data_IF_836040157150
#
_entry.id   IF_836040157150
#
_cell.length_a   1.000
_cell.length_b   1.000
_cell.length_c   1.000
_cell.angle_alpha   90.00
_cell.angle_beta   90.00
_cell.angle_gamma   90.00
#
_symmetry.space_group_name_H-M   'P 1'
#
loop_
_entity.id
_entity.type
_entity.pdbx_description
1 polymer ?
#
# COMPACT_ATOMS: atom_id res chain seq x y z
N UNK A 1 4.54 2.58 -14.28
CA UNK A 1 5.13 4.01 -14.42
C UNK A 1 6.33 4.28 -14.79
N UNK A 2 7.40 3.94 -14.22
CA UNK A 2 8.65 3.96 -14.11
C UNK A 2 9.03 2.87 -15.37
N UNK A 3 9.01 1.86 -15.32
CA UNK A 3 8.98 0.77 -16.69
C UNK A 3 8.59 1.36 -17.79
N UNK A 4 7.70 1.80 -17.93
CA UNK A 4 6.74 2.24 -18.82
C UNK A 4 7.80 3.60 -19.61
N UNK A 5 7.89 4.38 -18.34
CA UNK A 5 8.96 5.47 -19.35
C UNK A 5 9.90 4.91 -19.76
N UNK A 6 10.62 3.58 -18.65
CA UNK A 6 12.15 3.87 -19.60
C UNK A 6 12.53 3.29 -20.80
N UNK A 7 11.01 2.43 -21.09
CA UNK A 7 10.51 1.75 -22.54
C UNK A 7 10.22 2.79 -23.32
N UNK A 8 9.47 3.85 -23.21
CA UNK A 8 8.58 4.75 -24.25
C UNK A 8 7.39 3.97 -24.58
N UNK A 9 7.00 3.56 -23.83
CA UNK A 9 5.50 2.68 -23.84
C UNK A 9 4.55 3.18 -22.72
N UNK A 10 3.09 3.27 -23.46
CA UNK A 10 1.82 3.48 -22.59
C UNK A 10 2.10 2.90 -21.41
N UNK A 11 1.46 3.00 -20.15
CA UNK A 11 1.47 2.50 -19.21
C UNK A 11 0.54 1.43 -19.28
N UNK A 12 -0.17 1.59 -19.79
CA UNK A 12 -1.20 0.25 -19.87
C UNK A 12 -1.02 -1.08 -20.89
N UNK A 13 0.02 -0.58 -22.14
CA UNK A 13 0.75 -1.81 -22.97
C UNK A 13 1.61 -2.51 -22.05
N UNK A 14 2.46 -1.93 -20.85
CA UNK A 14 3.25 -2.28 -20.21
C UNK A 14 2.65 -3.19 -19.74
N UNK A 15 1.51 -2.95 -18.47
CA UNK A 15 0.47 -3.78 -17.62
C UNK A 15 -0.03 -4.78 -18.49
N UNK A 16 -0.36 -4.59 -19.21
CA UNK A 16 -0.82 -5.77 -20.45
C UNK A 16 -0.03 -7.01 -20.34
N UNK A 17 1.22 -6.32 -20.94
CA UNK A 17 2.09 -7.75 -20.97
C UNK A 17 2.44 -8.24 -19.70
N UNK A 18 2.54 -7.45 -18.64
CA UNK A 18 2.56 -7.98 -17.01
C UNK A 18 1.66 -8.89 -16.88
N UNK A 19 0.43 -8.73 -17.59
CA UNK A 19 -0.75 -9.60 -17.27
C UNK A 19 -1.05 -11.01 -17.93
N UNK A 20 -0.43 -11.09 -19.09
CA UNK A 20 -0.08 -11.73 -19.66
C UNK A 20 0.66 -13.05 -19.52
N UNK A 21 2.03 -12.44 -18.63
CA UNK A 21 2.93 -12.85 -18.12
C UNK A 21 2.65 -13.53 -16.42
N UNK A 22 1.31 -13.20 -16.42
CA UNK A 22 1.02 -14.09 -14.99
C UNK A 22 1.05 -12.67 -13.78
N UNK A 23 0.66 -11.60 -13.51
CA UNK A 23 0.52 -11.28 -12.49
C UNK A 23 -1.19 -10.96 -12.40
N UNK A 24 -1.38 -11.49 -11.28
CA UNK A 24 -3.18 -10.95 -11.29
C UNK A 24 -3.32 -10.32 -10.41
N UNK A 25 -2.42 -9.70 -9.90
CA UNK A 25 -3.10 -8.25 -8.84
C UNK A 25 -1.86 -7.12 -8.87
N UNK A 26 -2.68 -6.05 -8.63
CA UNK A 26 -2.31 -4.73 -8.62
C UNK A 26 -1.98 -3.72 -7.44
N UNK A 27 -1.35 -3.33 -5.91
CA UNK A 27 -1.17 -2.77 -5.47
C UNK A 27 -1.16 -1.45 -5.74
N UNK A 28 -2.61 -0.53 -4.79
CA UNK A 28 -2.75 0.86 -5.37
C UNK A 28 -2.51 1.59 -3.95
N UNK A 29 -1.38 2.31 -3.95
CA UNK A 29 -1.64 2.90 -2.81
C UNK A 29 -2.40 4.45 -2.62
N UNK A 30 -2.41 5.36 -1.47
CA UNK A 30 -2.80 6.15 -1.25
C UNK A 30 -1.57 7.33 -2.22
N UNK A 31 -2.29 8.16 -2.53
CA UNK A 31 -2.43 9.71 -3.28
C UNK A 31 -1.67 10.32 -2.05
N UNK A 32 -0.28 10.94 -3.01
CA UNK A 32 0.07 12.68 -2.46
C UNK A 32 0.10 13.58 -3.16
N UNK A 33 0.32 15.06 -3.17
CA UNK A 33 0.41 15.99 -3.58
C UNK A 33 1.88 15.97 -4.21
N UNK A 34 2.77 15.89 -3.85
CA UNK A 34 4.32 15.10 -4.35
C UNK A 34 4.04 14.11 -5.61
N UNK A 35 3.33 13.07 -4.89
CA UNK A 35 3.13 11.89 -6.17
C UNK A 35 2.27 11.92 -7.55
N UNK A 36 1.33 13.09 -7.33
CA UNK A 36 0.76 13.57 -8.09
C UNK A 36 1.43 14.01 -9.17
N UNK A 37 2.46 15.15 -8.44
CA UNK A 37 2.90 16.27 -9.44
C UNK A 37 4.06 15.20 -9.92
N UNK A 38 5.07 14.69 -9.44
CA UNK A 38 5.64 13.70 -9.71
C UNK A 38 5.26 12.87 -11.03
N UNK A 39 4.29 12.41 -11.27
CA UNK A 39 3.33 11.68 -12.43
C UNK A 39 2.80 12.73 -13.39
N UNK A 40 2.76 14.20 -13.21
CA UNK A 40 2.16 14.83 -14.12
C UNK A 40 1.05 15.06 -14.01
N UNK A 41 -0.25 14.34 -13.44
CA UNK A 41 -0.95 14.90 -12.91
C UNK A 41 -1.90 16.18 -12.71
N UNK A 42 -0.90 16.71 -11.19
CA UNK A 42 -1.43 18.16 -11.31
C UNK A 42 0.09 18.69 -10.82
N UNK A 43 0.02 20.03 -10.82
CA UNK A 43 0.96 20.88 -10.88
C UNK A 43 1.38 21.22 -9.43
N UNK A 44 2.07 21.02 -8.12
CA UNK A 44 1.65 21.67 -7.28
C UNK A 44 3.04 22.84 -6.94
N UNK A 45 2.73 23.88 -6.29
CA UNK A 45 3.64 24.84 -5.80
C UNK A 45 3.45 25.17 -4.21
N UNK A 46 4.96 25.35 -3.52
CA UNK A 46 4.35 26.40 -2.21
C UNK A 46 4.18 27.75 -2.26
N UNK A 47 3.95 28.21 -1.25
CA UNK A 47 3.51 29.94 -1.15
C UNK A 47 5.25 30.51 -1.06
N UNK A 48 6.17 29.68 -0.52
CA UNK A 48 7.55 29.82 -0.87
C UNK A 48 8.05 30.25 -2.17
N UNK A 49 8.15 29.14 -2.70
CA UNK A 49 8.31 28.97 -4.20
C UNK A 49 7.97 30.41 -5.09
N UNK A 50 6.06 30.93 -4.76
CA UNK A 50 5.52 31.32 -5.16
C UNK A 50 5.76 33.06 -5.33
N UNK A 51 6.54 33.16 -3.95
CA UNK A 51 6.93 34.39 -3.13
C UNK A 51 8.79 34.96 -4.06
N UNK A 52 9.57 33.65 -4.17
CA UNK A 52 10.16 33.76 -4.93
C UNK A 52 10.64 34.24 -6.08
N UNK A 53 9.71 33.49 -6.97
CA UNK A 53 9.23 33.76 -8.09
C UNK A 53 9.24 35.04 -8.58
N UNK A 54 7.88 35.73 -8.06
CA UNK A 54 7.73 36.67 -7.91
C UNK A 54 8.78 37.94 -7.97
N UNK A 55 9.28 37.50 -7.06
CA UNK A 55 10.52 38.80 -6.57
C UNK A 55 11.63 38.23 -7.42
N UNK A 56 11.82 37.25 -8.31
CA UNK A 56 12.85 37.44 -9.74
C UNK A 56 12.00 37.75 -10.58
N UNK A 57 10.62 38.37 -10.64
CA UNK A 57 10.21 38.35 -11.81
C UNK A 57 9.76 37.06 -13.11
N UNK A 58 9.73 36.17 -12.48
CA UNK A 58 9.70 34.45 -13.07
C UNK A 58 8.45 34.47 -13.34
N UNK A 59 7.90 34.44 -14.74
CA UNK A 59 6.18 33.78 -15.08
C UNK A 59 6.42 32.32 -14.01
N UNK A 60 5.10 32.43 -13.58
CA UNK A 60 4.77 31.12 -12.82
C UNK A 60 4.07 29.93 -13.51
N UNK A 61 3.79 30.16 -14.95
CA UNK A 61 2.72 29.04 -15.71
C UNK A 61 1.37 29.78 -15.52
N UNK A 62 0.71 28.67 -15.16
CA UNK A 62 -0.46 28.24 -14.24
C UNK A 62 -0.90 29.48 -13.18
N UNK A 63 -0.01 29.13 -11.99
CA UNK A 63 -0.10 30.05 -10.88
C UNK A 63 0.11 30.95 -11.18
N UNK A 64 0.53 32.27 -12.01
CA UNK A 64 0.53 33.51 -12.11
C UNK A 64 -0.98 34.03 -12.47
N UNK A 65 -1.85 33.37 -12.23
CA UNK A 65 -3.35 33.99 -11.97
C UNK A 65 -3.55 34.02 -10.44
N UNK A 66 -2.67 33.36 -9.02
CA UNK A 66 -2.55 33.43 -7.58
C UNK A 66 -2.24 35.34 -7.40
N UNK A 67 -3.69 35.39 -7.07
CA UNK A 67 -3.57 37.11 -6.47
C UNK A 67 -2.11 37.52 -5.31
N UNK A 68 -1.36 38.31 -5.23
CA UNK A 68 -0.37 38.61 -4.47
C UNK A 68 -1.18 38.47 -2.86
N UNK A 69 -1.96 39.03 -2.54
CA UNK A 69 -3.24 39.14 -1.43
C UNK A 69 -3.06 37.26 -1.48
N UNK A 70 -3.30 36.94 -2.03
CA UNK A 70 -3.84 35.18 -1.57
C UNK A 70 -2.50 34.77 -1.64
N UNK A 71 -1.04 34.65 -1.44
CA UNK A 71 0.29 34.19 -1.43
C UNK A 71 0.42 34.08 0.20
N UNK A 72 -0.01 32.97 0.45
CA UNK A 72 0.80 32.36 1.97
C UNK A 72 1.80 31.60 1.64
N UNK A 73 3.04 32.02 2.76
CA UNK A 73 4.27 31.08 2.77
C UNK A 73 3.97 29.43 3.46
N UNK A 74 3.01 29.86 4.25
CA UNK A 74 3.06 27.63 4.91
C UNK A 74 1.53 27.70 4.01
N UNK A 75 1.85 27.26 2.70
CA UNK A 75 0.49 27.17 1.65
C UNK A 75 1.17 26.10 0.67
N UNK A 76 0.58 25.25 0.44
CA UNK A 76 0.28 24.66 -1.40
C UNK A 76 -0.66 25.03 -2.23
N UNK A 77 -0.64 25.18 -3.46
CA UNK A 77 -1.33 25.58 -4.27
C UNK A 77 -1.32 24.44 -5.80
N UNK A 78 -2.20 23.97 -6.23
CA UNK A 78 -2.19 22.86 -6.57
C UNK A 78 -3.09 23.49 -8.11
N UNK A 79 -2.66 22.90 -8.67
CA UNK A 79 -3.68 22.75 -10.51
C UNK A 79 -3.65 21.28 -11.01
N UNK A 80 -4.62 21.59 -11.72
CA UNK A 80 -4.51 19.89 -12.44
C UNK A 80 -3.65 20.40 -13.95
N UNK A 81 -3.10 19.48 -14.64
CA UNK A 81 -2.11 19.30 -15.60
C UNK A 81 -3.21 19.17 -16.75
N UNK A 82 -4.03 17.96 -16.71
CA UNK A 82 -5.12 18.02 -18.35
C UNK A 82 -6.38 17.28 -18.06
N UNK A 83 -6.01 16.90 -16.77
CA UNK A 83 -7.93 16.27 -16.45
C UNK A 83 -8.09 16.83 -15.07
N UNK A 84 -9.39 17.41 -15.13
CA UNK A 84 -9.74 18.21 -13.70
C UNK A 84 -10.46 17.52 -12.71
N UNK A 85 -10.95 16.48 -12.84
CA UNK A 85 -11.26 15.16 -12.29
C UNK A 85 -10.12 14.80 -11.11
N UNK A 86 -8.95 14.92 -11.62
CA UNK A 86 -7.80 14.47 -10.76
C UNK A 86 -7.63 16.34 -9.08
N UNK A 87 -8.34 17.14 -9.83
CA UNK A 87 -8.11 18.03 -9.21
C UNK A 87 -9.41 18.14 -7.74
N UNK A 88 -10.51 17.90 -8.19
CA UNK A 88 -11.70 17.40 -8.04
C UNK A 88 -11.48 16.09 -6.70
N UNK A 89 -11.22 15.32 -7.17
CA UNK A 89 -10.22 14.12 -6.12
C UNK A 89 -9.56 14.59 -4.90
N UNK A 90 -8.56 15.32 -5.51
CA UNK A 90 -7.65 16.12 -4.49
C UNK A 90 -8.24 17.19 -3.80
N UNK A 91 -9.09 17.90 -3.91
CA UNK A 91 -9.73 18.97 -3.39
C UNK A 91 -10.76 17.95 -2.21
N UNK A 92 -11.30 17.23 -2.57
CA UNK A 92 -12.28 16.20 -1.77
C UNK A 92 -11.28 15.46 -0.74
N UNK A 93 -10.39 15.09 -1.21
CA UNK A 93 -9.36 14.44 -0.26
C UNK A 93 -8.62 15.43 1.28
N UNK A 94 -8.36 16.54 0.20
CA UNK A 94 -7.59 17.58 1.12
C UNK A 94 -8.54 18.14 2.40
N UNK A 95 -10.21 18.31 1.82
CA UNK A 95 -10.68 18.72 2.52
C UNK A 95 -11.11 17.58 3.55
N UNK A 96 -11.32 16.30 3.63
CA UNK A 96 -11.44 15.26 4.49
C UNK A 96 -10.49 15.14 5.36
N UNK A 97 -9.29 15.26 5.08
CA UNK A 97 -8.19 15.34 6.05
C UNK A 97 -7.86 16.84 6.79
N UNK A 98 -7.74 17.36 6.29
CA UNK A 98 -7.45 19.07 7.22
C UNK A 98 -8.32 19.86 7.14
N UNK A 99 -9.58 19.79 6.96
CA UNK A 99 -11.33 20.20 6.91
C UNK A 99 -11.24 21.81 6.11
N UNK A 100 -12.88 21.19 5.65
CA UNK A 100 -12.70 22.59 4.29
C UNK A 100 -12.52 24.03 4.95
N UNK A 101 -12.12 24.07 5.70
CA UNK A 101 -11.29 25.59 6.18
C UNK A 101 -10.28 26.10 5.68
N UNK A 102 -9.33 24.97 5.77
CA UNK A 102 -7.76 25.00 5.43
C UNK A 102 -7.63 25.09 3.69
N UNK A 103 -8.71 24.53 3.02
CA UNK A 103 -9.09 24.31 1.58
C UNK A 103 -9.74 25.78 0.65
N UNK A 104 -8.97 26.36 0.07
CA UNK A 104 -9.69 27.49 -1.03
C UNK A 104 -9.81 27.68 -2.46
N UNK A 105 -10.34 27.82 -3.36
CA UNK A 105 -10.12 27.90 -4.78
C UNK A 105 -9.77 29.16 -4.83
N UNK A 106 -8.56 30.12 -4.80
CA UNK A 106 -8.27 31.04 -5.47
C UNK A 106 -7.97 31.81 -6.56
N UNK A 107 -8.49 30.52 -7.62
CA UNK A 107 -8.65 30.76 -9.56
C UNK A 107 -9.40 30.05 -9.75
N UNK A 108 -10.38 30.50 -10.61
CA UNK A 108 -11.35 29.32 -11.30
C UNK A 108 -10.91 29.15 -12.55
N UNK A 109 -9.98 30.07 -13.14
CA UNK A 109 -9.48 29.84 -14.62
C UNK A 109 -8.26 30.36 -14.87
N UNK A 110 -6.97 29.48 -15.24
CA UNK A 110 -7.03 27.76 -14.06
C UNK A 110 -7.46 28.11 -13.03
N UNK A 111 -8.44 26.71 -13.15
CA UNK A 111 -8.60 26.46 -11.04
C UNK A 111 -7.66 26.04 -10.23
N UNK A 112 -7.52 26.67 -9.77
CA UNK A 112 -6.07 26.46 -8.27
C UNK A 112 -6.44 26.66 -7.12
N UNK A 113 -6.56 25.62 -6.29
CA UNK A 113 -6.29 25.17 -4.44
C UNK A 113 -5.40 25.47 -4.40
N UNK A 114 -6.15 26.19 -2.89
CA UNK A 114 -5.10 26.43 -1.86
C UNK A 114 -5.14 25.69 -0.73
N UNK A 115 -4.28 25.21 -0.46
CA UNK A 115 -4.04 24.35 0.83
C UNK A 115 -2.96 24.76 2.12
N UNK A 116 -3.89 24.98 3.31
CA UNK A 116 -2.94 26.33 4.07
C UNK A 116 -2.23 24.93 5.34
N UNK A 117 -1.36 25.04 5.40
CA UNK A 117 -0.14 24.18 6.08
C UNK A 117 1.11 23.84 5.82
N UNK A 118 1.67 23.21 6.41
CA UNK A 118 3.66 23.24 6.92
C UNK A 118 3.74 22.42 5.33
N UNK A 119 4.67 22.76 4.37
CA UNK A 119 4.93 22.39 3.09
C UNK A 119 6.57 21.42 3.31
N UNK A 120 6.96 21.94 4.72
CA UNK A 120 8.29 21.31 5.00
C UNK A 120 8.52 19.86 5.18
N UNK A 121 9.30 19.21 3.82
CA UNK A 121 9.05 18.04 4.05
C UNK A 121 9.66 17.31 5.48
N UNK A 122 9.27 15.89 6.21
CA UNK A 122 9.90 15.20 7.21
C UNK A 122 10.91 14.50 6.71
N UNK A 123 12.03 14.44 7.40
CA UNK A 123 13.13 13.73 7.36
C UNK A 123 12.89 12.50 7.09
N UNK A 124 13.41 11.44 6.03
CA UNK A 124 13.60 10.05 6.33
C UNK A 124 13.14 9.18 7.26
N UNK A 125 12.59 8.46 6.90
CA UNK A 125 12.07 7.11 8.33
C UNK A 125 11.32 7.89 9.55
N UNK A 126 10.97 9.10 9.84
CA UNK A 126 10.30 10.00 10.69
C UNK A 126 8.75 9.82 10.47
N UNK A 127 7.98 8.47 10.25
CA UNK A 127 6.43 8.53 10.26
C UNK A 127 5.39 9.03 11.33
N UNK A 128 5.80 9.14 12.41
CA UNK A 128 5.24 9.49 13.57
C UNK A 128 5.33 10.94 13.70
N UNK A 129 5.63 11.50 13.15
CA UNK A 129 5.09 13.57 12.88
C UNK A 129 4.47 14.10 12.03
N UNK A 130 3.60 14.97 12.29
CA UNK A 130 2.69 15.23 11.02
C UNK A 130 3.42 15.41 9.63
N UNK A 131 2.96 14.71 8.83
CA UNK A 131 3.62 15.07 7.60
C UNK A 131 3.36 16.48 7.04
N UNK A 132 3.81 17.12 6.32
CA UNK A 132 4.02 18.30 5.78
C UNK A 132 2.92 18.06 4.44
N UNK A 133 2.30 18.94 3.78
CA UNK A 133 1.48 18.95 2.95
C UNK A 133 1.98 17.92 1.65
N UNK A 134 2.99 17.94 1.10
CA UNK A 134 2.75 17.70 -0.06
C UNK A 134 3.58 15.97 -0.09
N UNK A 135 3.55 15.03 1.22
CA UNK A 135 3.96 14.03 1.72
C UNK A 135 2.68 13.35 2.26
N UNK A 136 2.21 14.06 2.70
CA UNK A 136 0.73 13.52 3.88
C UNK A 136 -0.14 12.77 2.79
N UNK A 137 -0.39 11.35 3.19
CA UNK A 137 -1.46 10.38 2.29
C UNK A 137 -2.60 11.10 2.10
N UNK A 138 -3.89 11.22 1.11
CA UNK A 138 -4.45 11.84 0.75
C UNK A 138 -5.52 10.89 0.59
N UNK A 139 -5.83 9.89 -0.35
CA UNK A 139 -6.94 8.73 -0.51
C UNK A 139 -6.23 7.90 -1.84
N UNK A 140 -7.46 6.85 -1.87
CA UNK A 140 -7.34 5.85 -2.87
C UNK A 140 -7.84 6.60 -3.93
N UNK A 141 -6.97 6.63 -5.01
CA UNK A 141 -6.91 6.85 -6.69
C UNK A 141 -8.09 6.28 -7.43
N UNK A 142 -9.57 6.71 -7.29
CA UNK A 142 -10.41 6.24 -8.11
C UNK A 142 -10.05 5.52 -9.55
N UNK A 143 -9.22 6.94 -10.08
CA UNK A 143 -9.33 6.30 -11.52
C UNK A 143 -8.53 5.45 -11.48
N UNK A 144 -7.26 5.49 -10.86
CA UNK A 144 -6.50 4.14 -10.91
C UNK A 144 -6.68 2.66 -10.72
N UNK A 145 -7.78 2.95 -9.77
CA UNK A 145 -8.86 1.53 -9.64
C UNK A 145 -9.35 1.51 -10.72
N UNK A 146 -10.28 1.96 -11.19
CA UNK A 146 -10.96 2.09 -12.73
C UNK A 146 -10.11 1.12 -13.57
N UNK A 147 -9.38 2.05 -13.53
CA UNK A 147 -8.16 1.96 -14.74
C UNK A 147 -7.62 0.25 -14.56
N UNK A 148 -7.18 0.01 -13.78
CA UNK A 148 -6.50 -1.63 -13.31
C UNK A 148 -7.21 -2.61 -13.45
N UNK A 149 -8.60 -2.76 -12.70
CA UNK A 149 -9.96 -3.36 -13.19
C UNK A 149 -10.27 -3.27 -14.45
N UNK A 150 -10.35 -2.38 -15.00
CA UNK A 150 -10.35 -2.65 -16.91
C UNK A 150 -9.54 -3.45 -17.34
N UNK A 151 -8.31 -3.45 -16.83
CA UNK A 151 -6.78 -4.32 -17.26
C UNK A 151 -7.53 -5.72 -17.09
N UNK A 152 -8.08 -6.04 -16.17
CA UNK A 152 -8.50 -7.36 -15.26
C UNK A 152 -7.64 -7.98 -14.38
N UNK A 153 -6.87 -7.21 -13.93
CA UNK A 153 -6.41 -7.41 -12.40
C UNK A 153 -6.89 -7.20 -11.28
N UNK A 154 -6.77 -8.10 -10.26
CA UNK A 154 -7.13 -7.61 -9.12
C UNK A 154 -6.72 -6.57 -7.99
N UNK A 155 -7.17 -5.73 -7.26
CA UNK A 155 -6.81 -5.13 -6.58
C UNK A 155 -6.82 -4.83 -4.97
N UNK A 156 -5.11 -4.75 -4.85
CA UNK A 156 -4.70 -4.18 -3.15
C UNK A 156 -4.86 -3.67 -2.64
N UNK A 157 -5.19 -2.74 -2.34
CA UNK A 157 -5.32 -1.05 -1.61
C UNK A 157 -4.29 -1.10 -0.22
N UNK A 158 -3.39 0.00 -0.60
CA UNK A 158 -2.44 0.14 0.58
C UNK A 158 -2.71 1.75 1.40
N UNK A 159 -3.45 2.01 2.02
CA UNK A 159 -3.51 2.88 2.63
C UNK A 159 -2.75 2.76 3.64
N UNK A 160 -1.99 4.50 3.99
CA UNK A 160 -1.00 4.88 5.02
C UNK A 160 -1.63 5.67 5.84
N UNK A 161 -1.22 4.64 7.67
CA UNK A 161 -1.38 5.73 8.90
C UNK A 161 -1.12 6.88 8.76
N UNK A 162 -1.70 7.93 9.05
CA UNK A 162 -1.26 9.75 9.62
C UNK A 162 -1.89 9.69 11.05
N UNK A 163 -1.28 10.62 11.62
CA UNK A 163 -1.86 11.20 12.83
C UNK A 163 -2.81 11.63 13.04
N UNK A 164 -3.92 11.45 13.92
CA UNK A 164 -5.39 11.64 14.49
C UNK A 164 -6.08 11.53 13.53
N UNK A 165 -5.94 10.54 13.04
CA UNK A 165 -6.69 9.77 11.96
C UNK A 165 -8.16 9.56 12.57
N UNK A 166 -9.14 10.06 12.11
CA UNK A 166 -10.88 9.97 12.26
C UNK A 166 -11.29 8.78 11.50
N UNK A 167 -12.65 8.40 12.48
CA UNK A 167 -13.45 7.44 11.83
C UNK A 167 -13.74 7.62 10.30
N UNK A 168 -14.43 8.99 10.42
CA UNK A 168 -14.60 9.74 8.94
C UNK A 168 -13.79 9.80 8.07
N UNK A 169 -12.53 9.80 8.66
CA UNK A 169 -11.58 9.65 7.60
C UNK A 169 -10.84 7.89 7.37
N UNK A 170 -11.62 7.48 8.25
CA UNK A 170 -10.93 5.91 7.57
C UNK A 170 -12.42 5.13 6.50
N UNK A 171 -13.98 5.79 7.07
CA UNK A 171 -15.10 5.95 5.72
C UNK A 171 -14.81 6.19 4.71
N UNK A 172 -14.03 7.56 4.33
CA UNK A 172 -13.06 7.91 3.34
C UNK A 172 -12.42 7.05 2.57
N UNK A 173 -11.28 5.94 2.65
CA UNK A 173 -10.81 4.83 2.04
C UNK A 173 -12.02 3.79 1.35
N UNK A 174 -13.03 3.56 2.31
CA UNK A 174 -14.00 2.79 1.49
C UNK A 174 -14.88 3.62 0.71
N UNK A 175 -15.30 4.70 1.21
CA UNK A 175 -16.28 5.65 0.58
C UNK A 175 -15.54 5.67 -1.43
N UNK A 176 -13.75 6.17 -1.07
CA UNK A 176 -13.47 5.78 -2.57
C UNK A 176 -13.51 4.34 -3.36
N UNK A 177 -13.09 3.49 -2.62
CA UNK A 177 -13.29 2.26 -3.43
C UNK A 177 -14.80 1.88 -3.81
N UNK A 178 -15.91 2.68 -2.70
CA UNK A 178 -17.32 2.28 -3.18
C UNK A 178 -17.35 2.83 -4.57
N UNK A 179 -16.93 4.51 -4.62
CA UNK A 179 -16.94 5.38 -5.96
C UNK A 179 -16.21 4.46 -7.03
N UNK A 180 -15.19 4.07 -7.08
CA UNK A 180 -14.99 2.83 -8.03
C UNK A 180 -15.45 1.90 -8.46
N UNK A 181 -16.25 1.46 -7.71
CA UNK A 181 -16.93 0.97 -8.41
C UNK A 181 -16.60 -0.35 -8.89
N UNK A 182 -15.39 -1.04 -8.17
CA UNK A 182 -14.62 -2.11 -8.49
C UNK A 182 -14.31 -2.91 -7.59
N UNK A 183 -14.51 -4.40 -7.92
CA UNK A 183 -13.96 -5.04 -6.80
C UNK A 183 -12.24 -4.90 -5.96
N UNK A 184 -12.68 -5.06 -4.87
CA UNK A 184 -11.30 -4.88 -3.96
C UNK A 184 -11.39 -5.75 -3.05
N UNK A 185 -10.43 -6.89 -2.71
CA UNK A 185 -10.67 -7.86 -2.29
C UNK A 185 -9.28 -8.02 -0.90
N UNK A 186 -8.71 -7.27 -0.84
CA UNK A 186 -7.81 -6.75 0.24
C UNK A 186 -7.07 -5.64 0.51
N UNK A 187 -6.74 -5.17 1.67
CA UNK A 187 -6.07 -4.50 2.25
C UNK A 187 -4.53 -4.87 2.78
N UNK A 188 -3.73 -4.36 2.51
CA UNK A 188 -2.55 -4.75 3.17
C UNK A 188 -1.78 -3.65 3.31
N UNK A 189 -1.67 -2.87 4.83
CA UNK A 189 -0.94 -1.12 5.71
C UNK A 189 0.22 -1.20 4.96
N UNK A 190 0.48 0.19 4.89
CA UNK A 190 1.63 0.80 4.14
C UNK A 190 2.39 1.59 5.60
N UNK A 191 3.59 1.50 4.98
CA UNK A 191 4.34 2.48 6.00
C UNK A 191 4.79 1.63 7.34
N UNK A 192 4.84 2.09 9.14
CA UNK A 192 5.24 1.26 10.14
C UNK A 192 3.80 1.57 11.18
N UNK A 193 2.60 1.68 10.64
CA UNK A 193 1.88 1.57 11.48
C UNK A 193 0.31 1.02 10.39
N UNK A 194 -0.71 0.30 10.92
CA UNK A 194 -1.78 0.34 10.03
C UNK A 194 -2.94 1.75 10.65
N UNK A 195 -3.64 1.56 9.35
CA UNK A 195 -4.64 3.25 9.84
C UNK A 195 -5.50 2.87 10.86
N UNK A 196 -5.68 4.09 11.66
CA UNK A 196 -5.84 4.49 13.06
C UNK A 196 -5.43 3.91 14.29
N UNK A 197 -4.54 2.80 14.21
CA UNK A 197 -3.17 3.32 15.05
C UNK A 197 -3.27 4.43 16.08
N UNK A 198 -2.98 4.43 17.26
CA UNK A 198 -3.47 3.48 18.23
C UNK A 198 -4.78 3.07 18.57
N UNK A 199 -6.01 4.23 18.40
CA UNK A 199 -6.65 4.19 18.56
C UNK A 199 -8.36 4.06 18.18
N UNK A 200 -8.00 3.30 16.82
CA UNK A 200 -8.83 3.68 15.78
C UNK A 200 -9.18 2.39 14.98
N UNK A 201 -7.86 1.47 15.32
CA UNK A 201 -7.94 -0.29 14.47
C UNK A 201 -9.14 -0.73 14.20
N UNK A 202 -9.88 -0.98 15.60
CA UNK A 202 -11.29 -1.36 15.34
C UNK A 202 -12.38 -0.85 14.75
N UNK A 203 -12.44 0.30 14.29
CA UNK A 203 -13.08 0.73 13.10
C UNK A 203 -12.96 0.51 12.18
N UNK A 204 -11.49 0.47 11.28
CA UNK A 204 -10.72 -0.32 10.09
C UNK A 204 -11.26 -1.55 10.23
N UNK A 205 -10.68 -2.42 10.96
CA UNK A 205 -11.41 -4.01 11.14
C UNK A 205 -12.52 -4.24 11.05
N UNK A 206 -13.64 -2.92 11.69
CA UNK A 206 -15.22 -3.43 11.24
C UNK A 206 -15.19 -3.60 9.55
N UNK A 207 -14.91 -2.44 9.22
CA UNK A 207 -15.14 -1.93 7.70
C UNK A 207 -14.49 -2.91 6.95
N UNK A 208 -13.28 -3.53 7.59
CA UNK A 208 -12.76 -4.44 6.40
C UNK A 208 -13.68 -5.74 5.99
N UNK A 209 -14.51 -6.03 7.31
CA UNK A 209 -15.48 -7.63 7.89
C UNK A 209 -16.54 -6.97 6.87
N UNK A 210 -17.50 -5.52 7.54
CA UNK A 210 -18.34 -5.34 5.90
C UNK A 210 -18.03 -5.43 4.59
N UNK A 211 -16.81 -5.26 4.09
CA UNK A 211 -16.60 -5.05 3.02
C UNK A 211 -15.97 -6.17 1.99
N UNK A 212 -15.84 -8.03 2.98
CA UNK A 212 -15.21 -8.76 3.29
C UNK A 212 -13.69 -9.15 2.56
N UNK A 213 -12.74 -8.25 3.44
CA UNK A 213 -11.69 -7.98 2.82
C UNK A 213 -10.56 -9.15 3.56
N UNK A 214 -9.55 -9.11 3.15
CA UNK A 214 -8.43 -10.31 3.79
C UNK A 214 -7.59 -9.06 3.85
N UNK A 215 -7.00 -9.14 5.16
CA UNK A 215 -6.15 -8.43 5.53
C UNK A 215 -4.56 -9.09 5.00
N UNK A 216 -3.84 -8.79 4.16
CA UNK A 216 -2.51 -8.94 3.19
C UNK A 216 -1.43 -8.60 4.56
N UNK A 217 -0.89 -9.72 5.49
CA UNK A 217 0.44 -9.39 6.20
C UNK A 217 1.72 -9.51 5.51
N UNK A 218 2.55 -8.78 5.39
CA UNK A 218 3.85 -8.82 4.98
C UNK A 218 5.05 -9.68 6.41
N UNK A 219 5.25 -10.43 5.47
CA UNK A 219 6.61 -11.19 6.49
C UNK A 219 7.96 -10.24 6.21
N UNK A 220 8.63 -10.05 7.58
CA UNK A 220 9.92 -9.26 8.00
C UNK A 220 10.89 -10.38 7.26
N UNK A 221 12.31 -9.50 6.32
CA UNK A 221 13.03 -10.24 5.93
C UNK A 221 14.24 -11.07 6.33
N UNK A 222 13.77 -11.45 8.08
CA UNK A 222 14.40 -12.47 8.88
C UNK A 222 13.11 -13.60 8.68
N UNK A 223 12.28 -13.51 8.24
CA UNK A 223 11.48 -14.58 7.76
C UNK A 223 10.24 -15.36 9.12
N UNK A 224 11.03 -14.77 10.04
CA UNK A 224 10.74 -15.40 11.35
C UNK A 224 9.67 -14.82 12.08
N UNK A 225 8.99 -13.50 11.76
CA UNK A 225 7.82 -12.47 11.79
C UNK A 225 7.34 -11.71 11.09
N UNK A 226 6.17 -11.25 11.14
CA UNK A 226 5.64 -10.26 10.53
C UNK A 226 6.63 -8.61 10.38
N UNK A 227 6.69 -8.20 9.27
CA UNK A 227 7.04 -6.89 9.58
C UNK A 227 6.80 -5.71 10.26
N UNK A 228 7.41 -5.00 11.02
CA UNK A 228 7.10 -4.44 12.03
C UNK A 228 6.11 -2.91 11.65
N UNK A 229 5.05 -3.66 11.49
CA UNK A 229 3.73 -2.36 11.67
C UNK A 229 2.89 -2.58 12.68
N UNK A 230 2.90 -1.66 13.19
CA UNK A 230 2.07 -1.33 14.78
C UNK A 230 0.75 -1.60 14.65
N UNK A 231 0.02 -2.13 15.70
CA UNK A 231 -1.51 -2.46 15.36
C UNK A 231 -1.53 -3.64 14.56
N UNK A 232 -0.33 -4.45 14.02
CA UNK A 232 -0.93 -5.12 12.46
C UNK A 232 -1.78 -6.53 13.18
N UNK A 233 -1.14 -7.51 14.40
CA UNK A 233 -2.41 -8.56 14.51
C UNK A 233 -3.24 -8.28 15.75
N UNK A 234 -3.32 -6.99 16.17
CA UNK A 234 -4.79 -6.17 16.46
C UNK A 234 -5.76 -6.48 15.31
N UNK A 235 -5.23 -5.67 14.39
CA UNK A 235 -6.13 -5.26 13.35
C UNK A 235 -6.58 -6.73 12.54
N UNK A 236 -5.49 -7.72 12.78
CA UNK A 236 -5.89 -9.21 12.05
C UNK A 236 -6.99 -9.87 13.22
N UNK A 237 -7.10 -9.57 14.34
CA UNK A 237 -8.02 -10.02 15.49
C UNK A 237 -9.21 -9.31 15.40
N UNK A 238 -9.39 -7.94 14.85
CA UNK A 238 -10.88 -7.22 14.51
C UNK A 238 -11.23 -7.32 13.22
N UNK A 239 -10.55 -7.95 12.72
CA UNK A 239 -11.29 -8.71 10.89
C UNK A 239 -11.31 -10.15 11.08
N UNK A 240 -11.12 -10.65 12.37
CA UNK A 240 -11.53 -12.26 12.25
C UNK A 240 -10.57 -13.01 11.94
N UNK A 241 -9.23 -12.86 11.84
CA UNK A 241 -7.93 -13.31 11.60
C UNK A 241 -8.32 -13.62 10.01
N UNK A 242 -9.27 -13.05 9.03
CA UNK A 242 -9.40 -13.24 7.50
C UNK A 242 -7.94 -12.34 6.97
N UNK A 243 -6.89 -12.98 7.40
CA UNK A 243 -5.60 -13.15 6.93
C UNK A 243 -4.81 -13.66 5.54
N UNK A 244 -3.69 -13.24 5.28
CA UNK A 244 -3.23 -13.66 4.15
C UNK A 244 -1.94 -13.19 4.46
N UNK A 245 -0.92 -14.28 4.36
CA UNK A 245 0.77 -13.69 4.48
C UNK A 245 1.14 -13.04 3.15
N UNK A 246 2.23 -12.67 3.28
CA UNK A 246 2.67 -11.82 1.86
C UNK A 246 4.54 -12.05 2.18
N UNK A 247 4.91 -12.04 1.26
CA UNK A 247 6.33 -11.90 1.08
C UNK A 247 6.99 -11.15 0.06
N UNK A 248 7.98 -10.17 0.23
CA UNK A 248 8.67 -9.37 -0.82
C UNK A 248 10.17 -9.43 -0.91
N UNK A 249 10.55 -9.20 -1.81
CA UNK A 249 12.35 -9.38 -1.62
C UNK A 249 12.47 -8.30 -1.69
N UNK A 250 13.80 -7.91 -0.12
CA UNK A 250 13.98 -6.66 -0.37
C UNK A 250 14.52 -5.94 -1.58
N UNK A 251 14.07 -4.51 -1.48
CA UNK A 251 14.47 -3.97 -2.69
C UNK A 251 16.39 -3.55 -2.61
N UNK A 252 17.03 -3.84 -1.57
CA UNK A 252 18.36 -3.77 -1.49
C UNK A 252 18.84 -4.90 -1.63
N UNK A 253 18.22 -5.91 -1.13
CA UNK A 253 18.82 -7.33 -1.70
C UNK A 253 18.65 -7.73 -3.08
N UNK A 254 17.13 -7.65 -3.79
CA UNK A 254 17.15 -7.72 -4.93
C UNK A 254 18.23 -7.43 -5.81
N UNK A 255 18.86 -5.95 -5.50
CA UNK A 255 20.21 -5.14 -6.39
C UNK A 255 21.09 -6.14 -6.42
N UNK A 256 21.33 -7.18 -5.86
CA UNK A 256 22.35 -7.59 -5.40
C UNK A 256 22.35 -9.93 -5.78
N UNK A 257 21.23 -10.11 -5.80
CA UNK A 257 21.09 -11.25 -6.41
C UNK A 257 20.33 -11.24 -8.11
N UNK A 258 20.53 -12.76 -8.61
CA UNK A 258 20.80 -12.38 -10.04
C UNK A 258 19.00 -13.12 -9.89
N UNK A 259 17.99 -12.75 -11.33
CA UNK A 259 16.92 -13.41 -11.06
C UNK A 259 16.79 -14.63 -11.14
N UNK A 260 17.74 -16.18 -11.04
CA UNK A 260 17.46 -17.29 -11.05
C UNK A 260 17.78 -17.74 -9.69
N UNK A 261 18.41 -16.74 -8.48
CA UNK A 261 17.99 -16.76 -7.20
C UNK A 261 16.83 -16.75 -6.68
N UNK A 262 16.70 -15.05 -7.10
CA UNK A 262 14.83 -15.01 -6.68
C UNK A 262 14.17 -15.81 -7.22
N UNK A 263 14.14 -16.40 -8.12
CA UNK A 263 13.11 -17.45 -8.85
C UNK A 263 13.32 -18.45 -7.58
N UNK A 264 14.11 -19.51 -7.45
CA UNK A 264 13.96 -20.27 -6.20
C UNK A 264 14.26 -20.09 -4.90
N UNK A 265 13.79 -18.42 -4.49
CA UNK A 265 13.10 -17.77 -3.55
C UNK A 265 11.73 -18.15 -3.55
N UNK A 266 10.95 -17.53 -4.40
CA UNK A 266 9.96 -17.77 -4.94
C UNK A 266 9.36 -19.10 -4.08
N UNK A 267 9.73 -20.11 -5.34
CA UNK A 267 9.18 -21.50 -4.93
C UNK A 267 9.41 -21.81 -3.62
N UNK A 268 10.95 -21.47 -2.68
CA UNK A 268 10.75 -21.86 -1.10
C UNK A 268 9.65 -20.89 -0.02
N UNK A 269 9.55 -20.17 -0.32
CA UNK A 269 8.56 -19.21 0.34
C UNK A 269 6.86 -19.84 0.06
N UNK A 270 6.70 -19.84 -0.95
CA UNK A 270 5.21 -20.62 -1.20
C UNK A 270 4.98 -21.74 -0.32
N UNK A 271 6.04 -22.68 -0.31
CA UNK A 271 5.99 -23.89 0.22
C UNK A 271 6.35 -24.62 1.89
N UNK A 272 7.34 -23.56 1.85
CA UNK A 272 7.68 -23.40 3.72
C UNK A 272 7.60 -22.48 4.41
N UNK A 273 6.84 -21.76 3.54
CA UNK A 273 6.23 -20.42 5.03
C UNK A 273 5.04 -20.19 4.74
N UNK A 274 4.04 -21.04 3.69
CA UNK A 274 2.61 -20.41 3.47
C UNK A 274 2.63 -19.01 2.84
N UNK A 275 3.15 -18.46 2.25
CA UNK A 275 2.86 -17.41 1.45
C UNK A 275 1.69 -17.92 0.22
N UNK A 276 0.95 -16.49 0.39
CA UNK A 276 -0.33 -17.01 -0.02
C UNK A 276 -0.28 -15.58 -1.35
N UNK A 277 0.63 -14.24 -1.50
CA UNK A 277 0.58 -13.18 -1.32
C UNK A 277 2.03 -13.02 -2.08
N UNK A 278 2.30 -13.03 -3.14
CA UNK A 278 3.46 -12.75 -3.60
C UNK A 278 4.13 -11.23 -4.08
N UNK A 279 4.38 -10.74 -3.70
CA UNK A 279 4.72 -9.27 -3.62
C UNK A 279 5.85 -9.11 -5.17
N UNK A 280 5.99 -8.97 -6.14
CA UNK A 280 6.82 -9.05 -7.04
C UNK A 280 7.23 -7.94 -7.42
N UNK A 281 8.55 -7.86 -7.62
CA UNK A 281 8.83 -6.21 -7.56
C UNK A 281 9.82 -6.44 -9.01
N UNK A 282 9.97 -5.30 -10.14
CA UNK A 282 10.40 -5.54 -11.24
C UNK A 282 12.09 -5.12 -11.07
N UNK A 283 12.94 -6.13 -11.35
CA UNK A 283 14.11 -5.88 -11.70
C UNK A 283 14.21 -4.59 -12.42
N UNK A 284 15.33 -3.71 -12.01
CA UNK A 284 15.45 -2.53 -12.61
C UNK A 284 17.42 -2.04 -13.46
N UNK A 285 17.41 -3.43 -13.87
CA UNK A 285 18.54 -3.70 -14.71
C UNK A 285 18.35 -4.99 -15.39
N UNK A 286 18.68 -4.67 -16.55
CA UNK A 286 18.58 -5.76 -17.46
C UNK A 286 19.46 -7.36 -17.16
N UNK A 287 19.01 -8.53 -17.84
CA UNK A 287 20.27 -9.45 -17.02
C UNK A 287 20.22 -10.31 -18.61
N UNK A 288 21.44 -11.30 -18.60
CA UNK A 288 22.30 -11.70 -19.77
C UNK A 288 22.09 -10.81 -20.90
N UNK A 289 22.21 -9.45 -21.12
CA UNK A 289 22.23 -8.58 -22.52
C UNK A 289 20.77 -8.79 -22.77
N UNK A 290 19.33 -9.11 -21.99
CA UNK A 290 18.64 -8.82 -22.81
C UNK A 290 17.78 -7.45 -22.51
N UNK A 291 16.82 -6.92 -23.16
CA UNK A 291 16.38 -5.47 -22.51
C UNK A 291 15.48 -5.98 -21.01
N UNK A 292 15.02 -4.68 -20.33
CA UNK A 292 14.55 -5.24 -18.77
C UNK A 292 13.37 -5.40 -19.27
N UNK A 293 12.43 -4.98 -20.02
CA UNK A 293 11.17 -5.60 -20.34
C UNK A 293 11.36 -7.33 -20.70
N UNK A 294 11.92 -7.55 -21.17
CA UNK A 294 12.06 -9.33 -21.40
C UNK A 294 12.45 -9.50 -20.12
N UNK A 295 13.80 -9.09 -19.70
CA UNK A 295 14.20 -10.12 -18.46
C UNK A 295 12.91 -9.58 -17.06
N UNK A 296 12.03 -8.99 -17.08
CA UNK A 296 11.12 -8.74 -16.11
C UNK A 296 9.69 -9.76 -16.52
N UNK A 297 9.55 -9.98 -17.41
CA UNK A 297 8.26 -10.85 -18.25
C UNK A 297 8.83 -11.82 -18.45
N UNK A 298 9.83 -12.37 -18.39
CA UNK A 298 10.22 -13.87 -18.16
C UNK A 298 10.46 -13.92 -16.57
N UNK A 299 11.01 -13.47 -16.04
CA UNK A 299 11.33 -13.30 -14.24
C UNK A 299 9.73 -14.18 -14.28
N UNK A 300 8.48 -13.20 -14.52
CA UNK A 300 7.14 -13.24 -13.71
C UNK A 300 6.61 -14.65 -14.43
N UNK A 301 6.77 -14.90 -15.94
CA UNK A 301 6.31 -16.44 -16.36
C UNK A 301 7.47 -17.48 -15.26
N UNK A 302 8.52 -17.03 -15.14
CA UNK A 302 9.29 -18.35 -14.47
C UNK A 302 8.82 -18.46 -13.18
N UNK A 303 8.28 -17.81 -12.71
CA UNK A 303 7.65 -17.70 -10.95
C UNK A 303 6.19 -18.39 -11.00
N UNK A 304 5.35 -17.87 -12.53
CA UNK A 304 4.22 -18.72 -12.48
C UNK A 304 4.37 -20.52 -12.47
N UNK A 305 4.92 -20.64 -13.41
CA UNK A 305 5.22 -21.60 -13.50
C UNK A 305 6.16 -22.69 -12.87
N UNK A 306 6.88 -21.93 -12.06
CA UNK A 306 7.05 -22.66 -10.84
C UNK A 306 6.55 -22.98 -9.62
N UNK A 307 5.37 -21.62 -9.47
CA UNK A 307 4.52 -21.99 -8.33
C UNK A 307 3.43 -23.20 -9.27
N UNK A 308 2.99 -23.22 -9.99
CA UNK A 308 2.16 -23.78 -10.53
C UNK A 308 2.69 -25.25 -10.90
N UNK A 309 4.08 -25.77 -11.43
CA UNK A 309 4.44 -27.07 -11.11
C UNK A 309 4.54 -27.47 -9.78
N UNK A 310 4.22 -27.07 -8.50
CA UNK A 310 4.35 -27.37 -7.26
C UNK A 310 2.68 -27.50 -6.80
N UNK A 311 2.07 -27.29 -7.69
CA UNK A 311 0.31 -27.70 -7.46
C UNK A 311 -0.61 -26.32 -6.76
N UNK A 312 0.04 -25.43 -6.88
CA UNK A 312 -0.33 -24.24 -6.21
C UNK A 312 -1.12 -23.72 -7.67
N UNK A 313 -2.08 -22.56 -7.72
CA UNK A 313 -3.16 -21.82 -8.91
C UNK A 313 -2.98 -20.55 -8.52
N UNK A 314 -2.39 -20.12 -9.33
CA UNK A 314 -2.58 -18.28 -9.28
C UNK A 314 -4.18 -17.75 -9.19
N UNK A 315 -4.46 -17.55 -8.39
CA UNK A 315 -5.82 -16.94 -8.42
C UNK A 315 -5.95 -15.98 -7.15
N UNK A 316 -7.04 -15.84 -6.79
CA UNK A 316 -7.24 -15.23 -4.96
C UNK A 316 -6.71 -15.95 -4.09
N UNK A 317 -5.73 -15.27 -3.17
CA UNK A 317 -5.53 -15.82 -2.00
C UNK A 317 -6.48 -16.29 -1.02
N UNK A 318 -6.17 -17.98 -0.86
CA UNK A 318 -7.36 -18.66 -0.05
C UNK A 318 -6.88 -18.14 1.73
N UNK A 319 -7.61 -18.32 2.17
CA UNK A 319 -7.23 -17.99 3.75
C UNK A 319 -8.28 -18.75 4.78
N UNK A 320 -7.56 -19.22 5.85
CA UNK A 320 -8.00 -20.11 6.54
C UNK A 320 -9.58 -19.59 7.12
N UNK A 321 -10.56 -20.23 6.87
CA UNK A 321 -11.96 -19.75 7.79
C UNK A 321 -12.77 -21.13 8.25
N UNK A 322 -13.58 -20.86 9.34
CA UNK A 322 -14.01 -22.15 9.57
C UNK A 322 -15.28 -22.38 8.76
N UNK A 323 -15.45 -21.41 7.96
CA UNK A 323 -16.10 -21.83 6.47
C UNK A 323 -15.93 -22.75 5.46
N UNK A 324 -14.47 -22.75 5.22
CA UNK A 324 -13.67 -23.31 4.13
C UNK A 324 -13.83 -24.70 4.32
N UNK A 325 -15.28 -25.47 3.34
CA UNK A 325 -15.30 -26.95 3.25
C UNK A 325 -14.69 -27.20 2.51
N UNK A 326 -13.74 -26.75 2.06
CA UNK A 326 -13.03 -27.69 1.06
C UNK A 326 -11.35 -28.62 1.61
N UNK A 327 -11.87 -29.40 2.70
CA UNK A 327 -10.78 -30.02 3.13
C UNK A 327 -9.85 -29.65 4.52
N UNK A 328 -9.44 -28.36 4.83
CA UNK A 328 -8.58 -27.69 5.84
C UNK A 328 -9.54 -26.98 6.97
N UNK A 329 -10.76 -27.57 7.64
CA UNK A 329 -11.43 -26.18 8.44
C UNK A 329 -9.98 -25.92 9.37
N UNK A 330 -9.57 -25.20 9.51
CA UNK A 330 -9.03 -24.49 10.82
C UNK A 330 -9.05 -25.15 11.98
N UNK A 331 -8.57 -25.95 12.39
CA UNK A 331 -9.00 -26.59 13.77
C UNK A 331 -8.28 -25.68 15.36
N UNK A 332 -9.52 -25.15 15.67
CA UNK A 332 -9.51 -24.53 16.93
C UNK A 332 -10.06 -25.42 17.98
N UNK A 333 -8.62 -25.75 18.80
CA UNK A 333 -9.42 -26.85 19.71
C UNK A 333 -10.38 -25.84 20.65
N UNK A 334 -10.96 -26.74 21.36
CA UNK A 334 -11.45 -26.25 22.34
C UNK A 334 -10.99 -25.68 23.42
N UNK A 335 -11.03 -24.84 24.46
CA UNK A 335 -9.77 -24.38 25.60
C UNK A 335 -9.85 -25.32 26.33
N UNK A 336 -10.69 -26.23 26.60
CA UNK A 336 -10.45 -27.81 27.72
C UNK A 336 -9.44 -28.15 26.87
N UNK A 337 -9.28 -28.32 25.81
CA UNK A 337 -8.10 -29.13 24.79
C UNK A 337 -6.67 -28.49 25.14
N UNK A 338 -6.37 -27.48 26.01
CA UNK A 338 -5.12 -26.76 26.28
C UNK A 338 -4.51 -27.57 27.58
N UNK A 339 -5.81 -27.70 28.59
CA UNK A 339 -5.44 -27.86 29.79
C UNK A 339 -4.61 -29.63 29.79
N UNK A 340 -4.62 -30.29 28.68
CA UNK A 340 -3.29 -31.73 29.16
C UNK A 340 -2.34 -31.01 28.77
N UNK A 341 -2.37 -30.29 27.75
CA UNK A 341 -1.03 -29.68 27.31
C UNK A 341 -0.22 -28.83 28.16
N UNK A 342 -0.96 -28.11 29.19
CA UNK A 342 -0.69 -27.09 30.13
C UNK A 342 -0.08 -28.10 31.31
N UNK A 343 -1.13 -29.30 31.64
CA UNK A 343 -0.79 -29.90 32.87
C UNK A 343 0.66 -30.90 32.28
N UNK A 344 1.31 -30.98 30.63
CA UNK A 344 2.61 -31.70 30.53
C UNK A 344 3.72 -30.81 30.59
N UNK A 345 3.23 -29.70 30.14
CA UNK A 345 4.36 -28.83 30.58
C UNK A 345 4.95 -28.63 31.92
N UNK A 346 3.81 -28.27 33.14
CA UNK A 346 3.82 -28.32 34.43
C UNK A 346 4.78 -29.58 35.16
N UNK A 347 4.66 -30.57 34.30
CA UNK A 347 5.15 -31.95 35.15
C UNK A 347 6.89 -31.85 34.10
N UNK A 348 7.08 -31.64 33.14
CA UNK A 348 8.23 -31.28 32.60
C UNK A 348 8.92 -30.36 33.48
N UNK A 349 7.83 -29.05 33.68
CA UNK A 349 9.11 -27.98 34.54
C UNK A 349 9.42 -28.53 35.99
N UNK A 350 8.47 -29.54 36.73
CA UNK A 350 8.49 -30.45 37.90
C UNK A 350 10.22 -30.83 37.37
N UNK A 351 9.82 -31.81 36.65
CA UNK A 351 10.76 -32.88 36.41
C UNK A 351 12.58 -31.91 36.21
N UNK A 352 12.13 -31.16 35.53
CA UNK A 352 13.31 -30.35 35.38
C UNK A 352 14.24 -29.79 35.99
N UNK A 353 13.13 -29.26 37.22
CA UNK A 353 13.70 -28.52 38.16
C UNK A 353 14.42 -30.10 39.33
N UNK A 354 13.69 -30.81 39.45
CA UNK A 354 13.78 -32.08 40.23
C UNK A 354 15.13 -32.55 40.14
N UNK A 355 15.44 -32.68 38.28
CA UNK A 355 16.89 -33.14 38.12
C UNK A 355 17.54 -32.23 38.33
N UNK A 356 17.88 -30.57 38.41
CA UNK A 356 18.70 -29.36 38.54
C UNK A 356 19.00 -29.33 40.62
N UNK A 357 18.21 -29.78 40.58
CA UNK A 357 18.26 -29.77 42.57
C UNK A 357 18.22 -30.86 43.31
N UNK A 358 18.20 -31.96 42.31
CA UNK A 358 18.69 -33.64 42.61
C UNK A 358 17.51 -33.74 44.07
N UNK A 359 16.80 -33.42 43.93
CA UNK A 359 15.02 -33.78 44.83
C UNK A 359 14.74 -34.88 44.44
#
# INVERSE_FOLDING_TARGET
RKLAALQGLPEEDVLRQFKDAGINSLMIFDTTLERLTNNGEIQTVTGGELRQAAALGSGMGVFANVGAGDVEENAAYVAATDKQSVLDDVEQDLCLRYGADRVKVVSENPRIIKIKGSTTPLPEGKYDEPQGLLQAPLGLPVQDMRKVAALGFKIIVRPQNYVDVTDEQIDGIFARIKEAGVPVDALMPCGTEVVGYPNKMQHLGERMKENNMTLVMLEHYTQLQFAKIDGLLPLAEFNDYKAARSYVIDPTEQKKISVGEALRRWALTDEERNIRVNYIRPFLMPEGGQDIMKTNLKYVRDIKASVEARGYTIGEAGVFSAENKDGFAPYFPAKVSFIPIVLAIAAGVVLYLALLFNL
#
